data_IF_638677675780
#
_entry.id   IF_638677675780
#
_cell.length_a   1.000
_cell.length_b   1.000
_cell.length_c   1.000
_cell.angle_alpha   90.00
_cell.angle_beta   90.00
_cell.angle_gamma   90.00
#
_symmetry.space_group_name_H-M   'P 1'
#
loop_
_entity.id
_entity.type
_entity.pdbx_description
1 polymer ?
#
# COMPACT_ATOMS: atom_id res chain seq x y z
N UNK A 1 18.15 -8.76 21.44
CA UNK A 1 16.56 -8.99 20.83
C UNK A 1 16.07 -7.26 20.64
N UNK A 2 15.91 -6.70 19.64
CA UNK A 2 15.74 -5.34 19.74
C UNK A 2 13.88 -4.97 20.04
N UNK A 3 13.75 -4.36 20.81
CA UNK A 3 12.17 -4.20 21.63
C UNK A 3 11.27 -4.22 20.11
N UNK A 4 11.63 -3.84 18.65
CA UNK A 4 11.26 -3.83 17.70
C UNK A 4 10.44 -5.62 17.71
N UNK A 5 10.81 -6.40 17.74
CA UNK A 5 10.26 -7.74 17.40
C UNK A 5 8.65 -8.15 17.87
N UNK A 6 7.96 -7.57 18.89
CA UNK A 6 6.79 -7.99 19.27
C UNK A 6 5.66 -6.52 19.46
N UNK A 7 6.34 -5.69 19.14
CA UNK A 7 5.33 -4.63 18.96
C UNK A 7 5.41 -3.89 17.41
N UNK A 8 6.12 -5.01 16.69
CA UNK A 8 6.15 -4.28 15.31
C UNK A 8 4.84 -4.66 14.36
N UNK A 9 3.55 -4.76 14.72
CA UNK A 9 2.42 -4.85 13.81
C UNK A 9 1.68 -3.62 14.15
N UNK A 10 1.76 -3.29 15.74
CA UNK A 10 1.48 -1.83 15.64
C UNK A 10 2.07 -0.92 14.65
N UNK A 11 3.33 -0.76 14.99
CA UNK A 11 4.14 -0.23 13.80
C UNK A 11 3.88 -0.16 12.21
N UNK A 12 3.95 -1.18 12.05
CA UNK A 12 3.31 -1.73 10.62
C UNK A 12 2.08 -1.03 10.25
N UNK A 13 1.23 -1.24 11.22
CA UNK A 13 -0.23 -0.95 10.83
C UNK A 13 -0.32 0.58 10.81
N UNK A 14 0.51 1.37 11.75
CA UNK A 14 0.67 2.93 12.07
C UNK A 14 1.31 3.89 10.72
N UNK A 15 2.31 2.95 10.35
CA UNK A 15 3.21 3.06 9.02
C UNK A 15 1.95 3.05 7.92
N UNK A 16 1.02 1.98 8.05
CA UNK A 16 0.65 1.66 6.18
C UNK A 16 -0.25 3.09 6.29
N UNK A 17 -1.62 2.74 7.77
CA UNK A 17 -1.98 3.96 7.80
C UNK A 17 -1.44 5.41 7.17
N UNK A 18 -0.58 5.86 8.08
CA UNK A 18 0.17 7.08 7.58
C UNK A 18 0.38 6.77 5.77
N UNK A 19 0.51 6.09 5.10
CA UNK A 19 0.89 5.79 3.64
C UNK A 19 -0.36 6.32 3.25
N UNK A 20 -1.47 5.79 3.60
CA UNK A 20 -2.79 5.67 2.95
C UNK A 20 -3.53 7.04 3.10
N UNK A 21 -3.47 7.67 4.04
CA UNK A 21 -3.60 8.99 4.34
C UNK A 21 -2.50 10.12 3.12
N UNK A 22 -0.94 9.58 3.09
CA UNK A 22 -0.25 10.73 2.17
C UNK A 22 -0.49 10.27 0.84
N UNK A 23 -1.52 8.71 0.47
CA UNK A 23 -1.02 8.76 -1.21
C UNK A 23 -1.31 8.95 -2.06
N UNK A 24 -2.48 10.23 -2.57
CA UNK A 24 -2.05 11.48 -2.94
C UNK A 24 -0.62 12.15 -3.44
N UNK A 25 -0.11 12.23 -2.39
CA UNK A 25 1.14 12.97 -2.16
C UNK A 25 2.55 11.61 -2.61
N UNK A 26 2.12 10.63 -2.39
CA UNK A 26 2.98 9.43 -2.93
C UNK A 26 3.80 9.36 -4.22
N UNK A 27 4.45 9.55 -4.90
CA UNK A 27 4.79 9.10 -6.48
C UNK A 27 4.45 7.50 -6.67
N UNK A 28 4.00 7.12 -7.72
CA UNK A 28 3.43 5.91 -8.01
C UNK A 28 5.03 5.25 -7.96
N UNK A 29 4.64 3.80 -7.80
CA UNK A 29 5.95 2.67 -7.62
C UNK A 29 7.20 3.32 -6.81
N UNK A 30 7.24 4.68 -6.11
CA UNK A 30 8.24 4.75 -5.27
C UNK A 30 8.68 3.81 -4.51
N UNK A 31 7.94 2.85 -3.85
CA UNK A 31 8.03 1.68 -2.84
C UNK A 31 8.76 0.32 -3.94
N UNK A 32 9.02 0.58 -4.54
CA UNK A 32 8.95 -0.77 -5.64
C UNK A 32 10.59 -0.76 -6.25
N UNK A 33 11.61 -0.21 -5.42
CA UNK A 33 12.88 0.17 -6.00
C UNK A 33 13.67 -1.03 -5.35
N UNK A 34 14.58 -1.88 -5.96
CA UNK A 34 15.20 -2.66 -5.30
C UNK A 34 16.39 -2.03 -4.82
N UNK A 35 16.79 -0.63 -4.53
CA UNK A 35 18.03 -0.16 -4.66
C UNK A 35 18.33 0.60 -2.99
N UNK A 36 16.46 1.02 -2.20
CA UNK A 36 16.63 1.69 -1.58
C UNK A 36 15.69 0.73 -0.04
N UNK A 37 16.18 0.55 1.07
CA UNK A 37 15.38 0.50 1.93
C UNK A 37 14.12 1.10 1.87
N UNK A 38 13.07 0.60 2.42
CA UNK A 38 11.74 0.90 3.02
C UNK A 38 11.87 2.03 3.76
N UNK A 39 12.42 2.22 5.05
CA UNK A 39 12.91 3.08 6.03
C UNK A 39 13.34 4.42 4.98
N UNK A 40 13.78 4.27 4.40
CA UNK A 40 14.80 5.52 4.06
C UNK A 40 14.17 6.09 2.58
N UNK A 41 13.21 5.27 2.09
CA UNK A 41 12.23 6.16 1.25
C UNK A 41 11.12 6.90 2.29
N UNK A 42 10.60 6.08 3.29
CA UNK A 42 9.86 6.73 4.61
C UNK A 42 10.25 8.34 5.09
N UNK A 43 11.54 7.96 5.16
CA UNK A 43 12.15 9.18 5.58
C UNK A 43 12.13 10.18 4.74
N UNK A 44 12.22 9.98 3.85
CA UNK A 44 12.52 10.67 2.37
C UNK A 44 11.18 11.70 2.68
N UNK A 45 10.16 11.00 1.97
CA UNK A 45 9.26 11.25 2.11
C UNK A 45 8.65 12.38 3.21
N UNK A 46 8.64 11.43 4.34
CA UNK A 46 8.16 12.69 5.26
C UNK A 46 8.72 13.44 5.57
N UNK A 47 10.20 13.44 5.45
CA UNK A 47 10.83 14.54 5.65
C UNK A 47 10.41 16.08 4.44
N UNK A 48 10.44 15.51 3.43
CA UNK A 48 9.68 16.56 1.89
C UNK A 48 8.30 17.07 2.05
N UNK A 49 7.63 16.34 2.98
CA UNK A 49 6.16 16.64 2.88
C UNK A 49 6.10 17.81 4.44
N UNK A 50 6.72 16.93 5.25
CA UNK A 50 6.40 17.95 6.85
C UNK A 50 7.37 19.30 6.66
N UNK A 51 8.46 19.20 5.54
CA UNK A 51 9.30 20.90 5.54
C UNK A 51 9.08 21.53 4.36
N UNK A 52 8.25 20.79 3.25
CA UNK A 52 7.99 21.50 2.37
C UNK A 52 7.01 22.24 2.31
N UNK A 53 7.43 23.96 1.81
CA UNK A 53 6.04 24.71 1.34
C UNK A 53 6.14 25.39 0.35
N UNK A 54 6.23 24.18 -0.73
CA UNK A 54 5.96 24.19 -2.09
C UNK A 54 4.05 23.85 -1.67
N UNK A 55 3.86 25.01 -2.91
CA UNK A 55 2.27 24.82 -3.01
C UNK A 55 1.14 24.08 -3.28
N UNK A 56 1.70 22.66 -3.68
CA UNK A 56 1.16 21.22 -3.34
C UNK A 56 0.86 20.76 -2.48
N UNK A 57 1.84 21.09 -1.37
CA UNK A 57 1.22 20.42 0.45
C UNK A 57 0.89 21.98 1.00
N UNK A 58 0.52 23.15 0.76
CA UNK A 58 -0.14 23.98 1.39
C UNK A 58 -1.67 23.17 1.73
N UNK A 59 -2.14 22.77 0.96
CA UNK A 59 -3.48 21.92 1.08
C UNK A 59 -3.38 20.65 1.74
N UNK A 60 -2.42 20.29 2.23
CA UNK A 60 -2.50 18.96 3.23
C UNK A 60 -3.57 19.29 4.68
N UNK A 61 -4.23 18.32 4.68
CA UNK A 61 -4.92 18.36 6.21
C UNK A 61 -3.98 18.65 7.16
N UNK A 62 -4.99 18.63 8.17
CA UNK A 62 -3.63 18.28 10.03
C UNK A 62 -3.56 17.03 9.90
N UNK A 63 -4.13 16.07 9.47
CA UNK A 63 -4.24 14.78 9.70
C UNK A 63 -3.00 14.07 9.21
N UNK A 64 -3.08 14.47 7.44
CA UNK A 64 -2.16 14.24 6.62
C UNK A 64 -0.72 14.88 7.00
N UNK A 65 -0.90 16.30 7.73
CA UNK A 65 0.66 16.45 8.26
C UNK A 65 0.99 15.88 9.25
N UNK A 66 0.44 15.42 10.44
CA UNK A 66 0.59 14.19 11.30
C UNK A 66 1.08 13.09 10.58
N UNK A 67 0.61 12.41 9.53
CA UNK A 67 0.88 11.44 9.17
C UNK A 67 2.34 11.50 8.43
N UNK A 68 2.16 12.62 8.15
CA UNK A 68 4.05 13.03 7.20
C UNK A 68 5.03 12.74 8.38
N UNK A 69 4.59 13.11 9.38
CA UNK A 69 5.58 13.15 10.70
C UNK A 69 5.92 12.49 11.23
N UNK A 70 4.96 11.28 11.37
CA UNK A 70 4.84 9.72 12.03
C UNK A 70 5.82 9.37 10.96
N UNK A 71 5.58 9.27 9.33
CA UNK A 71 5.78 8.66 8.66
C UNK A 71 7.66 9.03 8.44
N UNK A 72 7.77 9.75 8.62
CA UNK A 72 9.40 10.70 8.72
C UNK A 72 9.94 9.93 10.17
N UNK A 73 9.34 9.97 11.06
CA UNK A 73 9.82 9.60 12.43
C UNK A 73 10.54 7.74 12.02
N UNK A 74 9.08 6.91 11.80
CA UNK A 74 9.46 5.81 11.48
C UNK A 74 10.68 5.68 10.65
N UNK A 75 10.32 6.17 9.51
CA UNK A 75 11.90 6.29 8.70
C UNK A 75 13.09 6.30 9.23
N UNK A 76 13.02 7.24 9.99
CA UNK A 76 14.50 7.69 10.68
C UNK A 76 15.32 6.74 11.29
N UNK A 77 13.62 6.25 12.88
CA UNK A 77 13.79 4.91 13.65
C UNK A 77 14.26 3.76 12.53
N UNK A 78 14.14 3.24 11.65
CA UNK A 78 14.46 2.43 10.69
C UNK A 78 15.31 1.97 9.88
N UNK A 79 15.57 3.31 9.48
CA UNK A 79 16.92 3.77 9.09
C UNK A 79 18.48 3.30 9.88
N UNK A 80 18.21 4.09 10.95
CA UNK A 80 19.07 4.35 11.77
C UNK A 80 19.56 2.67 12.25
N UNK A 81 18.54 2.26 12.06
CA UNK A 81 18.05 0.78 13.10
C UNK A 81 19.09 -0.67 12.02
N UNK A 82 18.84 0.03 10.61
CA UNK A 82 19.08 -0.37 9.16
C UNK A 82 20.51 -0.21 9.43
N UNK A 83 21.17 0.93 9.61
CA UNK A 83 23.05 1.37 9.93
C UNK A 83 23.55 0.69 10.86
N UNK A 84 22.83 0.64 12.27
CA UNK A 84 23.77 0.00 13.39
C UNK A 84 23.66 -1.38 13.02
N UNK A 85 23.06 -2.40 12.08
CA UNK A 85 23.03 -3.70 11.95
C UNK A 85 24.17 -3.92 10.81
N UNK A 86 24.57 -2.81 9.79
CA UNK A 86 25.21 -2.90 8.92
C UNK A 86 26.52 -1.93 9.07
N UNK A 87 26.75 -1.38 9.88
CA UNK A 87 28.16 -0.67 10.66
C UNK A 87 29.39 -1.55 11.26
N UNK A 88 30.98 -1.43 11.34
CA UNK A 88 31.45 -2.35 11.32
C UNK A 88 32.19 -1.85 12.90
N UNK A 89 32.25 -0.39 12.40
CA UNK A 89 32.48 0.23 13.82
C UNK A 89 32.01 0.96 14.96
N UNK A 90 32.56 -0.16 16.19
CA UNK A 90 31.76 -0.64 17.25
C UNK A 90 31.29 1.59 17.77
N UNK A 91 32.42 1.88 18.02
CA UNK A 91 32.46 3.16 18.12
C UNK A 91 30.78 4.10 17.94
N UNK A 92 31.33 3.88 16.39
CA UNK A 92 29.57 4.71 15.91
C UNK A 92 28.50 3.77 16.03
N UNK A 93 28.56 2.72 16.17
CA UNK A 93 27.58 1.92 16.70
C UNK A 93 26.65 1.93 17.73
N UNK A 94 27.66 2.06 18.71
CA UNK A 94 26.93 2.98 20.21
C UNK A 94 26.40 3.75 19.84
N UNK A 95 27.08 4.69 19.51
CA UNK A 95 26.47 6.23 19.30
C UNK A 95 25.35 5.99 18.43
N UNK A 96 24.87 5.36 17.77
CA UNK A 96 24.10 5.39 16.40
C UNK A 96 22.62 4.63 17.38
N UNK A 97 23.09 3.62 18.36
CA UNK A 97 22.08 3.19 19.25
C UNK A 97 21.55 4.08 20.48
N UNK A 98 22.70 4.79 20.96
CA UNK A 98 21.98 6.10 22.04
C UNK A 98 21.04 7.14 20.79
N UNK A 99 21.67 7.44 19.57
CA UNK A 99 20.58 8.29 18.95
C UNK A 99 19.25 7.80 18.60
N UNK A 100 19.30 6.27 18.13
CA UNK A 100 18.40 5.55 17.67
C UNK A 100 17.10 5.08 19.11
N UNK A 101 17.45 5.22 20.26
CA UNK A 101 16.58 5.47 21.91
C UNK A 101 16.17 6.56 21.56
N UNK A 102 16.78 7.79 21.60
CA UNK A 102 16.20 9.21 21.92
C UNK A 102 14.99 9.03 20.79
N UNK A 103 15.28 8.52 19.34
CA UNK A 103 14.39 8.88 18.28
C UNK A 103 13.24 7.83 18.90
N UNK A 104 13.21 6.76 19.45
CA UNK A 104 12.18 5.60 19.10
C UNK A 104 11.70 6.07 20.74
N UNK A 105 12.06 7.11 21.77
CA UNK A 105 11.53 7.76 22.76
C UNK A 105 10.47 8.97 22.73
N UNK A 106 10.81 9.31 21.30
CA UNK A 106 9.89 10.27 20.64
C UNK A 106 8.17 9.79 20.09
N UNK A 107 8.96 8.44 19.27
CA UNK A 107 7.87 7.85 18.27
C UNK A 107 6.63 7.61 19.02
N UNK A 108 6.34 7.43 20.46
CA UNK A 108 4.83 7.14 20.67
C UNK A 108 4.13 8.83 20.36
N UNK A 109 5.33 9.80 21.11
CA UNK A 109 4.38 11.11 20.97
C UNK A 109 3.31 11.65 19.57
N UNK A 110 4.13 10.97 18.43
CA UNK A 110 4.06 11.50 17.26
C UNK A 110 2.76 10.28 16.60
N UNK A 111 3.05 9.14 17.16
CA UNK A 111 2.01 8.49 17.22
C UNK A 111 0.61 8.59 17.52
N UNK A 112 0.62 8.93 18.69
CA UNK A 112 -0.44 9.59 19.89
C UNK A 112 -1.03 10.74 19.00
N UNK A 113 -0.30 11.53 18.76
CA UNK A 113 -1.29 13.06 17.75
C UNK A 113 -1.42 12.51 16.29
N UNK A 114 -0.82 11.55 15.66
CA UNK A 114 -1.44 11.29 14.53
C UNK A 114 -3.22 10.26 15.01
N UNK A 115 -2.50 9.45 15.72
CA UNK A 115 -4.04 8.38 15.78
C UNK A 115 -5.21 9.53 16.84
N UNK A 116 -4.91 10.85 17.35
CA UNK A 116 -5.96 11.65 17.59
C UNK A 116 -6.73 12.04 16.58
N UNK A 117 -6.51 12.01 15.45
CA UNK A 117 -7.19 12.76 14.22
C UNK A 117 -8.04 11.98 13.36
N UNK A 118 -7.78 10.24 13.93
CA UNK A 118 -8.66 9.16 13.15
C UNK A 118 -9.88 8.81 14.43
N UNK A 119 -10.88 8.51 13.53
CA UNK A 119 -12.09 8.48 14.13
C UNK A 119 -11.93 7.08 14.74
N UNK A 120 -12.87 6.37 15.84
CA UNK A 120 -12.90 5.52 16.18
C UNK A 120 -13.00 4.50 15.32
N UNK A 121 -14.38 4.66 14.28
CA UNK A 121 -14.71 3.61 13.18
C UNK A 121 -13.75 3.69 12.51
N UNK A 122 -12.67 4.82 11.85
CA UNK A 122 -11.49 4.37 11.26
C UNK A 122 -10.88 3.60 11.36
N UNK A 123 -10.33 4.03 12.85
CA UNK A 123 -9.68 2.63 13.20
C UNK A 123 -9.87 1.14 13.17
N UNK A 124 -11.02 1.15 13.28
CA UNK A 124 -11.65 -0.33 13.37
C UNK A 124 -11.99 -0.86 11.51
N UNK A 125 -12.44 0.45 10.86
CA UNK A 125 -12.11 -0.64 9.68
C UNK A 125 -10.70 -0.60 8.79
N UNK A 126 -9.64 0.23 9.37
CA UNK A 126 -8.18 -0.17 9.61
C UNK A 126 -7.82 -0.97 9.63
N UNK A 127 -7.96 -1.71 11.44
CA UNK A 127 -7.27 -2.67 11.13
C UNK A 127 -8.16 -3.71 10.59
N UNK A 128 -9.37 -4.01 9.76
CA UNK A 128 -9.39 -4.85 8.78
C UNK A 128 -9.15 -4.83 7.49
N UNK A 129 -8.34 -3.94 7.02
CA UNK A 129 -7.58 -3.42 5.84
C UNK A 129 -6.15 -4.05 5.95
N UNK A 130 -5.04 -4.04 7.21
CA UNK A 130 -4.02 -3.87 7.47
C UNK A 130 -3.54 -5.59 7.36
N UNK A 131 -4.35 -6.40 7.77
CA UNK A 131 -4.47 -8.05 7.61
C UNK A 131 -4.27 -8.59 6.14
N UNK A 132 -4.94 -7.57 5.32
CA UNK A 132 -4.61 -8.17 3.84
C UNK A 132 -3.31 -7.34 2.85
N UNK A 133 -3.03 -6.27 3.68
CA UNK A 133 -1.89 -5.66 2.57
C UNK A 133 -0.32 -5.72 2.53
N UNK A 134 0.03 -7.29 3.40
CA UNK A 134 1.77 -7.39 3.18
C UNK A 134 1.53 -8.63 2.22
N UNK A 135 2.01 -8.48 1.34
CA UNK A 135 2.68 -9.27 0.58
C UNK A 135 2.00 -10.37 -0.19
N UNK A 136 0.66 -10.56 -0.13
CA UNK A 136 0.17 -11.49 -0.89
C UNK A 136 -0.56 -11.54 -2.16
N UNK A 137 0.66 -11.08 -3.58
CA UNK A 137 -0.49 -11.05 -4.75
C UNK A 137 -0.71 -12.63 -5.19
N UNK A 138 -1.25 -13.86 -4.60
CA UNK A 138 -1.42 -15.20 -5.14
C UNK A 138 -2.15 -16.04 -4.24
N UNK A 139 -2.50 -15.47 -2.96
CA UNK A 139 -3.35 -16.81 -2.37
C UNK A 139 -4.83 -15.80 -1.84
N UNK A 140 -6.03 -15.51 -2.85
CA UNK A 140 -6.85 -15.45 -2.87
C UNK A 140 -7.49 -16.99 -2.32
N UNK A 141 -8.25 -17.45 -1.43
CA UNK A 141 -8.90 -18.80 -1.12
C UNK A 141 -9.42 -19.13 -2.25
N UNK A 142 -9.55 -20.35 -3.10
CA UNK A 142 -9.92 -20.75 -4.73
C UNK A 142 -11.34 -20.47 -4.35
N UNK A 143 -12.30 -20.83 -3.51
CA UNK A 143 -13.41 -20.47 -3.38
C UNK A 143 -13.73 -18.85 -3.96
N UNK A 144 -12.81 -18.01 -3.10
CA UNK A 144 -13.18 -16.26 -3.62
C UNK A 144 -12.57 -15.92 -5.24
N UNK A 145 -11.53 -16.56 -5.36
CA UNK A 145 -11.23 -16.57 -6.32
C UNK A 145 -12.20 -16.45 -7.74
N UNK A 146 -12.63 -17.83 -7.41
CA UNK A 146 -13.63 -18.08 -8.39
C UNK A 146 -15.08 -17.70 -8.34
N UNK A 147 -15.10 -17.12 -7.05
CA UNK A 147 -16.44 -16.11 -7.11
C UNK A 147 -16.47 -14.63 -7.77
N UNK A 148 -15.29 -14.54 -7.08
CA UNK A 148 -14.58 -13.22 -8.19
C UNK A 148 -14.59 -12.98 -9.80
N UNK A 149 -14.09 -14.47 -10.28
CA UNK A 149 -14.20 -14.74 -11.57
C UNK A 149 -15.87 -14.69 -11.90
N UNK A 150 -16.27 -15.13 -11.46
CA UNK A 150 -18.09 -15.62 -11.97
C UNK A 150 -18.68 -14.33 -12.05
N UNK A 151 -18.54 -13.45 -11.22
CA UNK A 151 -18.69 -11.79 -11.17
C UNK A 151 -18.31 -11.35 -12.50
N UNK A 152 -17.37 -11.09 -12.68
CA UNK A 152 -16.29 -10.43 -14.06
C UNK A 152 -16.84 -10.94 -15.12
N UNK A 153 -16.98 -12.73 -15.18
CA UNK A 153 -17.30 -13.29 -16.40
C UNK A 153 -19.40 -12.73 -16.92
N UNK A 154 -19.93 -12.70 -15.94
CA UNK A 154 -21.68 -12.78 -15.70
C UNK A 154 -21.83 -10.79 -16.48
N UNK A 155 -20.43 -9.89 -15.28
CA UNK A 155 -20.72 -8.95 -15.96
C UNK A 155 -20.31 -8.61 -17.66
N UNK A 156 -19.06 -9.40 -17.88
CA UNK A 156 -18.86 -9.19 -19.69
C UNK A 156 -19.84 -9.66 -20.19
N UNK A 157 -20.29 -10.73 -20.16
CA UNK A 157 -21.67 -11.52 -21.13
C UNK A 157 -22.95 -10.92 -20.88
N UNK A 158 -22.83 -10.12 -19.80
CA UNK A 158 -24.71 -9.82 -19.69
C UNK A 158 -24.62 -7.95 -20.47
N UNK A 159 -23.81 -7.50 -19.90
CA UNK A 159 -22.87 -6.07 -20.03
C UNK A 159 -22.52 -5.28 -21.53
N UNK A 160 -21.41 -6.43 -21.41
CA UNK A 160 -20.25 -6.04 -22.55
C UNK A 160 -20.33 -7.08 -24.16
N UNK A 161 -21.60 -7.91 -23.60
CA UNK A 161 -22.07 -9.16 -24.57
C UNK A 161 -20.77 -10.20 -25.06
N UNK A 162 -19.78 -10.24 -24.30
CA UNK A 162 -18.67 -11.40 -24.10
C UNK A 162 -19.30 -13.03 -24.84
N UNK A 163 -18.51 -13.25 -25.32
CA UNK A 163 -18.81 -14.31 -26.08
C UNK A 163 -17.53 -15.36 -25.83
N UNK A 164 -17.45 -16.19 -24.90
CA UNK A 164 -16.21 -16.91 -24.66
C UNK A 164 -16.01 -17.91 -25.59
N UNK A 165 -17.01 -17.95 -26.43
CA UNK A 165 -16.49 -19.16 -27.74
C UNK A 165 -16.08 -18.68 -28.60
N UNK A 166 -16.01 -17.20 -28.94
CA UNK A 166 -15.27 -16.26 -29.80
C UNK A 166 -14.27 -16.62 -29.73
N UNK A 167 -13.22 -16.81 -31.48
CA UNK A 167 -11.98 -16.85 -31.66
C UNK A 167 -11.41 -15.34 -31.64
N UNK A 168 -12.04 -14.46 -31.29
CA UNK A 168 -11.48 -13.38 -31.30
C UNK A 168 -13.21 -12.07 -30.90
N UNK A 169 -12.19 -11.27 -29.97
CA UNK A 169 -13.67 -10.44 -29.56
C UNK A 169 -12.91 -8.98 -29.09
N UNK A 170 -13.76 -7.86 -29.73
CA UNK A 170 -13.01 -7.02 -28.95
C UNK A 170 -13.76 -6.68 -27.81
N UNK A 171 -14.22 -7.07 -26.98
CA UNK A 171 -14.84 -7.03 -25.69
C UNK A 171 -13.95 -6.18 -24.49
N UNK A 172 -12.73 -7.27 -24.38
CA UNK A 172 -11.50 -6.88 -23.47
C UNK A 172 -11.07 -5.20 -24.11
N UNK A 173 -11.14 -4.61 -25.12
CA UNK A 173 -10.12 -3.44 -25.65
C UNK A 173 -11.86 -2.20 -25.06
N UNK A 174 -13.16 -2.69 -25.43
CA UNK A 174 -14.15 -1.88 -24.83
C UNK A 174 -14.22 -1.64 -23.02
N UNK A 175 -14.13 -2.88 -22.10
CA UNK A 175 -14.01 -2.66 -20.87
C UNK A 175 -12.95 -2.06 -20.57
N UNK A 176 -11.18 -2.32 -21.20
CA UNK A 176 -10.34 -1.82 -20.71
C UNK A 176 -10.78 -0.05 -20.76
N UNK A 177 -11.49 0.36 -21.45
CA UNK A 177 -11.76 1.51 -22.06
C UNK A 177 -12.58 2.21 -21.03
N UNK A 178 -13.92 1.69 -20.63
CA UNK A 178 -14.67 1.55 -19.81
C UNK A 178 -14.28 1.93 -18.12
N UNK A 179 -13.05 0.91 -18.18
CA UNK A 179 -12.21 1.23 -17.12
C UNK A 179 -11.45 2.46 -17.16
N UNK A 180 -10.70 2.68 -17.53
CA UNK A 180 -9.96 3.71 -17.97
C UNK A 180 -10.89 5.21 -17.75
N UNK A 181 -11.89 5.22 -18.53
CA UNK A 181 -13.16 6.05 -17.66
C UNK A 181 -12.92 6.35 -16.50
N UNK A 182 -13.32 5.66 -15.47
CA UNK A 182 -13.25 5.66 -14.15
C UNK A 182 -11.69 5.83 -12.98
N UNK A 183 -10.50 5.66 -13.80
CA UNK A 183 -9.46 6.26 -13.32
C UNK A 183 -8.75 5.15 -13.25
N UNK A 184 -9.54 3.94 -13.74
CA UNK A 184 -8.37 2.17 -13.40
C UNK A 184 -7.91 1.85 -14.73
N UNK A 185 -6.59 2.10 -14.69
CA UNK A 185 -5.21 1.75 -15.47
C UNK A 185 -5.30 -0.13 -15.59
N UNK A 186 -5.82 -0.30 -16.92
CA UNK A 186 -5.41 -1.93 -16.99
C UNK A 186 -5.24 -2.65 -18.43
N UNK A 187 -4.38 -3.13 -18.82
CA UNK A 187 -3.79 -3.62 -20.21
C UNK A 187 -5.32 -4.48 -20.50
N UNK A 188 -5.43 -4.55 -21.67
CA UNK A 188 -6.42 -5.59 -22.50
C UNK A 188 -6.00 -6.70 -22.29
N UNK A 189 -4.38 -7.43 -22.51
CA UNK A 189 -4.52 -8.33 -22.21
C UNK A 189 -4.64 -8.82 -20.62
N UNK A 190 -4.48 -8.44 -20.09
CA UNK A 190 -4.66 -8.47 -18.91
C UNK A 190 -6.25 -8.70 -18.81
N UNK A 191 -7.47 -7.63 -19.06
CA UNK A 191 -8.80 -8.60 -19.07
C UNK A 191 -9.28 -9.71 -19.53
N UNK A 192 -8.33 -9.83 -21.00
CA UNK A 192 -8.57 -11.16 -21.67
C UNK A 192 -8.05 -12.35 -21.18
N UNK A 193 -7.15 -12.30 -20.18
CA UNK A 193 -6.72 -13.26 -19.39
C UNK A 193 -7.43 -13.39 -18.07
N UNK A 194 -8.13 -12.70 -17.57
CA UNK A 194 -9.00 -13.05 -16.67
C UNK A 194 -10.01 -13.40 -17.23
N UNK A 195 -10.84 -13.15 -18.52
CA UNK A 195 -11.85 -13.18 -19.14
C UNK A 195 -11.70 -14.72 -19.39
N UNK A 196 -10.77 -15.15 -20.11
CA UNK A 196 -10.30 -16.58 -20.55
C UNK A 196 -9.95 -17.59 -19.13
N UNK A 197 -9.65 -16.70 -18.28
CA UNK A 197 -9.23 -17.84 -16.55
C UNK A 197 -10.94 -18.04 -16.32
N UNK A 198 -11.86 -17.26 -16.38
CA UNK A 198 -13.07 -17.40 -15.38
C UNK A 198 -14.07 -18.52 -16.56
N UNK A 199 -13.92 -18.11 -17.70
CA UNK A 199 -14.83 -19.09 -18.98
C UNK A 199 -13.90 -20.63 -19.05
N UNK A 200 -12.67 -20.90 -18.55
CA UNK A 200 -12.60 -21.78 -18.20
C UNK A 200 -12.83 -22.42 -17.23
N UNK A 201 -12.75 -21.94 -15.52
CA UNK A 201 -13.48 -22.00 -14.31
C UNK A 201 -14.63 -22.64 -14.45
N UNK A 202 -15.40 -21.90 -15.35
CA UNK A 202 -17.11 -21.80 -15.04
C UNK A 202 -17.67 -22.48 -16.23
N UNK A 203 -18.31 -23.34 -16.43
CA UNK A 203 -19.41 -23.88 -17.16
C UNK A 203 -20.83 -22.84 -17.54
N UNK A 204 -19.91 -22.19 -18.78
CA UNK A 204 -21.03 -21.55 -19.62
C UNK A 204 -21.83 -22.41 -20.43
N UNK A 205 -22.57 -22.37 -19.92
CA UNK A 205 -24.14 -22.58 -21.18
C UNK A 205 -24.81 -21.46 -22.09
N UNK A 206 -24.04 -21.14 -23.21
CA UNK A 206 -24.59 -20.12 -23.98
C UNK A 206 -26.55 -20.16 -23.90
N UNK A 207 -26.98 -18.78 -23.23
CA UNK A 207 -28.12 -18.38 -23.40
C UNK A 207 -28.59 -18.06 -24.45
#
# INVERSE_FOLDING_TARGET
MSSWDKKSWDMLEVREMARRDLADFIPPNLYNTNKVTISEIDCKIGKKLNLSSEPEHINMTTRQRRAASVLWKLGLCGFAAWKIQHTEEEGLRESMKERLAVLEADLPHFIKSYVECISEEERKLLSIFTVNDTGQQDNLPDSARTSLLKIVLGIAVKKYKYDPEAKKSAVPGVIKRDLEIVGIKISEETVLAYLREAATRIPFKGA
#
